data_IF_648660665608
#
_entry.id   IF_648660665608
#
_cell.length_a   1.000
_cell.length_b   1.000
_cell.length_c   1.000
_cell.angle_alpha   90.00
_cell.angle_beta   90.00
_cell.angle_gamma   90.00
#
_symmetry.space_group_name_H-M   'P 1'
#
loop_
_entity.id
_entity.type
_entity.pdbx_description
1 polymer ?
#
# COMPACT_ATOMS: atom_id res chain seq x y z
N UNK A 1 5.83 23.18 7.10
CA UNK A 1 5.87 22.25 7.13
C UNK A 1 7.21 21.18 7.34
N UNK A 2 7.43 20.34 8.66
CA UNK A 2 8.44 19.90 8.96
C UNK A 2 9.12 18.91 7.78
N UNK A 3 10.23 18.94 7.48
CA UNK A 3 11.12 18.27 6.50
C UNK A 3 11.26 16.92 7.20
N UNK A 4 10.52 16.03 6.65
CA UNK A 4 10.84 14.78 7.31
C UNK A 4 11.88 13.96 6.51
N UNK A 5 12.65 13.74 7.66
CA UNK A 5 14.21 13.12 6.78
C UNK A 5 14.01 12.02 6.80
N UNK A 6 13.95 11.27 5.67
CA UNK A 6 14.37 9.94 5.54
C UNK A 6 15.25 9.16 4.98
N UNK A 7 15.55 8.50 6.43
CA UNK A 7 17.04 8.03 6.36
C UNK A 7 16.59 6.40 5.65
N UNK A 8 17.28 6.07 5.00
CA UNK A 8 17.61 5.09 3.54
C UNK A 8 18.72 3.83 4.39
N UNK A 9 18.47 2.88 4.67
CA UNK A 9 19.12 1.32 4.90
C UNK A 9 18.84 0.71 3.83
N UNK A 10 20.13 -0.14 2.65
CA UNK A 10 19.82 -0.65 1.95
C UNK A 10 20.98 -1.97 2.38
N UNK A 11 20.36 -3.31 2.81
CA UNK A 11 20.60 -4.21 2.70
C UNK A 11 20.55 -5.29 0.85
N UNK A 12 21.90 -5.78 0.29
CA UNK A 12 22.38 -6.03 -0.66
C UNK A 12 20.79 -6.88 -1.10
N UNK A 13 19.42 -6.77 -0.45
CA UNK A 13 18.41 -7.88 -1.38
C UNK A 13 16.77 -7.10 -0.43
N UNK A 14 17.11 -5.83 0.30
CA UNK A 14 16.05 -5.33 1.01
C UNK A 14 15.95 -3.83 0.83
N UNK A 15 15.01 -3.25 1.01
CA UNK A 15 15.33 -1.51 0.91
C UNK A 15 14.11 -1.42 1.52
N UNK A 16 14.93 -0.82 2.82
CA UNK A 16 14.23 -0.05 3.76
C UNK A 16 14.28 1.38 4.44
N UNK A 17 13.40 1.70 4.70
CA UNK A 17 13.74 3.07 5.26
C UNK A 17 12.96 3.60 6.52
N UNK A 18 13.62 4.57 7.72
CA UNK A 18 13.18 5.13 8.47
C UNK A 18 11.96 6.21 8.10
N UNK A 19 10.64 6.19 8.63
CA UNK A 19 10.02 7.26 8.39
C UNK A 19 8.86 7.58 9.91
N UNK A 20 9.58 8.94 10.51
CA UNK A 20 9.23 9.18 11.91
C UNK A 20 9.43 8.01 12.65
N UNK A 21 8.22 7.49 13.69
CA UNK A 21 8.69 6.68 14.61
C UNK A 21 8.58 4.74 13.81
N UNK A 22 8.52 4.90 12.66
CA UNK A 22 7.87 3.50 11.52
C UNK A 22 9.23 3.28 10.66
N UNK A 23 9.08 1.91 10.68
CA UNK A 23 9.90 1.03 9.51
C UNK A 23 9.42 1.59 8.44
N UNK A 24 9.38 1.37 7.45
CA UNK A 24 8.90 1.35 5.96
C UNK A 24 9.76 0.71 5.04
N UNK A 25 9.29 -1.28 5.07
CA UNK A 25 10.12 -1.51 3.69
C UNK A 25 9.27 -1.37 2.60
N UNK A 26 9.75 -0.15 1.63
CA UNK A 26 9.22 -0.11 0.26
C UNK A 26 9.69 -1.01 -0.60
N UNK A 27 8.10 -1.46 -1.70
CA UNK A 27 8.71 -2.13 -3.08
C UNK A 27 8.84 -3.40 -2.46
N UNK A 28 7.88 -3.78 -1.59
CA UNK A 28 7.94 -5.23 -1.05
C UNK A 28 7.59 -6.00 -2.31
N UNK A 29 6.85 -5.33 -3.27
CA UNK A 29 6.05 -5.62 -4.25
C UNK A 29 6.37 -4.53 -5.30
N UNK A 30 6.48 -3.99 -6.60
CA UNK A 30 6.75 -3.32 -7.43
C UNK A 30 5.61 -3.73 -8.86
N UNK A 31 5.10 -2.63 -9.36
CA UNK A 31 4.42 -2.61 -10.66
C UNK A 31 5.67 -3.38 -11.83
N UNK A 32 5.43 -3.57 -12.79
CA UNK A 32 6.08 -3.93 -14.05
C UNK A 32 6.14 -2.55 -14.78
N UNK A 33 4.66 -1.91 -14.65
CA UNK A 33 4.34 -0.63 -15.15
C UNK A 33 4.44 0.57 -14.53
N UNK A 34 5.17 1.49 -14.62
CA UNK A 34 5.25 3.05 -14.28
C UNK A 34 4.70 4.07 -15.26
N UNK A 35 3.66 4.64 -14.86
CA UNK A 35 2.98 5.42 -15.87
C UNK A 35 2.69 6.85 -14.67
N UNK A 36 3.04 8.11 -14.84
CA UNK A 36 3.42 8.85 -14.42
C UNK A 36 2.06 10.44 -14.48
N UNK A 37 1.50 9.88 -15.60
CA UNK A 37 0.51 10.46 -16.23
C UNK A 37 -0.92 9.85 -15.15
N UNK A 38 -1.32 8.96 -15.63
CA UNK A 38 -2.19 8.06 -14.78
C UNK A 38 -2.55 8.68 -13.03
N UNK A 39 -3.56 8.27 -12.72
CA UNK A 39 -4.12 8.60 -11.54
C UNK A 39 -3.63 7.46 -10.45
N UNK A 40 -2.53 7.71 -9.22
CA UNK A 40 -2.77 6.53 -8.19
C UNK A 40 -4.18 6.19 -7.59
N UNK A 41 -4.30 4.97 -7.29
CA UNK A 41 -5.15 4.62 -6.32
C UNK A 41 -4.58 4.76 -4.86
N UNK A 42 -4.54 5.47 -3.55
CA UNK A 42 -3.82 5.28 -2.61
C UNK A 42 -4.19 5.05 -2.02
N UNK A 43 -4.06 4.02 -1.38
CA UNK A 43 -4.49 2.68 -0.21
C UNK A 43 -3.73 2.74 1.29
N UNK A 44 -4.43 2.15 1.69
CA UNK A 44 -3.76 1.64 3.51
C UNK A 44 -4.92 0.47 4.20
N UNK A 45 -4.57 -0.66 4.46
CA UNK A 45 -4.82 -1.57 5.08
C UNK A 45 -3.94 -1.94 6.38
N UNK A 46 -4.70 -2.95 7.52
CA UNK A 46 -3.90 -3.98 8.36
C UNK A 46 -3.76 -4.79 7.45
N UNK A 47 -2.35 -5.61 8.15
CA UNK A 47 -2.01 -6.92 7.63
C UNK A 47 -3.39 -7.92 7.79
N UNK A 48 -4.25 -7.78 9.01
CA UNK A 48 -5.21 -9.00 9.30
C UNK A 48 -6.33 -8.40 8.16
N UNK A 49 -6.34 -7.46 7.55
CA UNK A 49 -7.59 -7.14 6.92
C UNK A 49 -7.28 -7.41 5.16
N UNK A 50 -6.45 -7.68 5.40
CA UNK A 50 -5.56 -7.76 3.43
C UNK A 50 -6.03 -9.44 3.19
N UNK A 51 -6.43 -9.48 2.42
CA UNK A 51 -6.90 -10.80 1.70
C UNK A 51 -7.26 -9.98 0.09
N UNK A 52 -7.77 -11.51 -0.13
CA UNK A 52 -7.89 -11.78 -1.68
C UNK A 52 -8.55 -10.63 -2.33
N UNK A 53 -9.46 -9.53 -1.67
CA UNK A 53 -10.23 -8.57 -2.29
C UNK A 53 -9.09 -7.52 -2.85
N UNK A 54 -8.14 -7.37 -2.76
CA UNK A 54 -7.07 -6.61 -3.22
C UNK A 54 -6.98 -6.89 -4.47
N UNK A 55 -7.02 -7.75 -5.12
CA UNK A 55 -6.69 -8.43 -6.68
C UNK A 55 -7.84 -7.87 -7.54
N UNK A 56 -9.30 -7.90 -6.94
CA UNK A 56 -10.21 -7.57 -7.42
C UNK A 56 -10.51 -5.60 -7.42
N UNK A 57 -9.58 -5.50 -6.38
CA UNK A 57 -9.43 -3.65 -6.59
C UNK A 57 -8.85 -2.99 -6.83
N UNK A 58 -7.58 -3.81 -7.39
CA UNK A 58 -6.97 -3.60 -8.79
C UNK A 58 -7.18 -3.40 -9.87
N UNK A 59 -7.74 -4.80 -10.23
CA UNK A 59 -8.94 -5.08 -11.58
C UNK A 59 -9.75 -4.10 -11.88
N UNK A 60 -10.50 -3.66 -10.87
CA UNK A 60 -11.67 -2.58 -10.87
C UNK A 60 -10.76 -1.13 -11.32
N UNK A 61 -9.46 -0.75 -10.68
CA UNK A 61 -9.27 0.48 -10.81
C UNK A 61 -8.60 0.40 -11.95
N UNK A 62 -7.79 -0.54 -12.72
CA UNK A 62 -6.73 -0.32 -13.89
C UNK A 62 -6.20 0.29 -14.22
N UNK A 63 -5.00 0.61 -13.03
CA UNK A 63 -4.55 1.96 -13.37
C UNK A 63 -3.84 1.74 -11.95
N UNK A 64 -2.44 2.89 -11.82
CA UNK A 64 -1.14 2.15 -10.85
C UNK A 64 -1.98 2.34 -9.37
N UNK A 65 -2.03 1.52 -8.45
CA UNK A 65 -2.17 1.45 -7.16
C UNK A 65 -1.01 1.30 -6.02
N UNK A 66 -0.75 2.20 -5.38
CA UNK A 66 0.07 2.30 -4.26
C UNK A 66 -0.20 1.96 -2.97
N UNK A 67 -0.05 0.81 -1.98
CA UNK A 67 -1.01 0.09 -1.00
C UNK A 67 0.44 0.27 0.33
N UNK A 68 -0.28 0.61 1.35
CA UNK A 68 0.46 0.75 2.92
C UNK A 68 0.18 -0.25 3.70
N UNK A 69 0.33 -1.46 3.96
CA UNK A 69 0.37 -2.86 4.38
C UNK A 69 0.86 -2.38 6.14
N UNK A 70 0.19 -1.93 7.27
CA UNK A 70 0.35 -1.91 8.24
C UNK A 70 0.58 -3.37 9.29
N UNK A 71 1.85 -3.53 10.13
CA UNK A 71 1.40 -4.69 10.67
C UNK A 71 1.32 -3.92 12.08
N UNK A 72 0.91 -5.32 12.63
CA UNK A 72 -0.05 -5.40 14.17
C UNK A 72 0.93 -6.45 14.74
N UNK A 73 1.87 -6.90 14.43
CA UNK A 73 2.82 -7.50 14.73
C UNK A 73 3.73 -8.00 13.93
N UNK A 74 5.28 -7.93 14.68
CA UNK A 74 6.51 -8.50 13.81
C UNK A 74 6.07 -9.74 13.36
N UNK A 75 5.40 -10.56 13.48
CA UNK A 75 5.14 -12.09 13.65
C UNK A 75 4.69 -12.61 11.67
N UNK A 76 3.58 -10.90 11.57
CA UNK A 76 2.77 -10.78 10.67
C UNK A 76 3.76 -10.81 9.26
N UNK A 77 4.86 -10.26 9.32
CA UNK A 77 5.47 -9.56 8.21
C UNK A 77 5.89 -10.49 7.29
N UNK A 78 6.48 -12.01 7.15
CA UNK A 78 7.01 -13.10 6.50
C UNK A 78 5.82 -13.49 5.30
N UNK A 79 4.78 -13.54 6.31
CA UNK A 79 3.03 -14.05 5.87
C UNK A 79 2.90 -13.19 4.88
N UNK A 80 2.33 -11.65 5.26
CA UNK A 80 2.26 -10.45 4.66
C UNK A 80 3.30 -10.31 3.21
N UNK A 81 4.44 -10.70 3.37
CA UNK A 81 5.43 -10.63 2.24
C UNK A 81 5.45 -11.75 1.35
N UNK A 82 4.76 -12.61 1.97
CA UNK A 82 4.42 -14.01 0.73
C UNK A 82 2.93 -14.12 -0.09
N UNK A 83 2.41 -13.23 0.86
CA UNK A 83 0.77 -13.30 0.57
C UNK A 83 0.82 -11.76 -1.09
N UNK A 84 1.67 -11.10 -0.92
CA UNK A 84 1.63 -10.00 -1.71
C UNK A 84 2.41 -10.60 -2.89
N UNK A 85 4.00 -11.57 -2.61
CA UNK A 85 4.76 -11.54 -3.75
C UNK A 85 3.66 -12.90 -4.39
N UNK A 86 2.75 -13.91 -3.66
CA UNK A 86 1.54 -14.69 -4.47
C UNK A 86 0.84 -14.24 -5.14
N UNK A 87 0.04 -13.56 -4.81
CA UNK A 87 -0.73 -12.18 -5.75
C UNK A 87 0.06 -11.52 -6.86
N UNK A 88 0.52 -11.10 -6.61
CA UNK A 88 1.81 -10.22 -7.93
C UNK A 88 2.00 -11.63 -8.75
N UNK A 89 2.42 -12.62 -8.93
CA UNK A 89 2.23 -14.00 -9.33
C UNK A 89 1.33 -14.49 -10.26
N UNK A 90 -0.03 -14.58 -9.55
CA UNK A 90 -0.71 -14.58 -9.81
C UNK A 90 -2.07 -13.87 -10.66
N UNK A 91 -1.91 -12.99 -10.36
CA UNK A 91 -2.60 -11.52 -10.88
C UNK A 91 -1.95 -10.81 -11.81
N UNK A 92 -2.34 -10.76 -13.08
CA UNK A 92 -1.17 -9.52 -14.17
C UNK A 92 -1.58 -8.42 -13.89
N UNK A 93 -3.16 -8.19 -13.19
CA UNK A 93 -3.80 -6.54 -12.95
C UNK A 93 -2.61 -6.47 -12.19
N UNK A 94 -2.76 -7.04 -10.97
CA UNK A 94 -1.26 -7.08 -9.47
C UNK A 94 -0.03 -7.00 -9.91
N UNK A 95 0.45 -7.53 -10.81
CA UNK A 95 1.66 -7.29 -11.42
C UNK A 95 2.08 -6.12 -12.09
N UNK A 96 1.20 -5.42 -12.84
CA UNK A 96 1.44 -4.27 -13.75
C UNK A 96 0.77 -2.79 -12.76
N UNK A 97 0.02 -3.26 -11.75
CA UNK A 97 -0.08 -1.78 -11.10
C UNK A 97 0.29 -1.95 -9.64
N UNK A 98 0.16 -2.70 -9.15
CA UNK A 98 -0.23 -2.45 -7.50
C UNK A 98 1.93 -2.72 -7.17
N UNK A 99 2.19 -1.46 -5.98
CA UNK A 99 2.85 -1.24 -5.58
C UNK A 99 2.53 -1.51 -3.94
N UNK A 100 3.37 -1.89 -3.30
CA UNK A 100 3.36 -2.12 -1.80
C UNK A 100 4.54 -1.50 -0.97
N UNK A 101 3.79 -1.36 -0.07
CA UNK A 101 5.01 -1.49 1.20
C UNK A 101 4.44 -1.69 2.99
N UNK A 102 5.80 -2.33 3.55
CA UNK A 102 5.40 -2.79 4.77
C UNK A 102 5.26 -1.48 5.98
N UNK A 103 4.68 -1.32 6.74
CA UNK A 103 4.76 -0.24 8.09
C UNK A 103 4.92 -0.96 8.84
N UNK A 104 5.82 -0.67 9.92
CA UNK A 104 5.29 -1.29 11.24
C UNK A 104 6.84 -0.01 12.24
N UNK A 105 6.16 -0.25 13.60
CA UNK A 105 6.79 0.15 14.82
C UNK A 105 8.75 0.38 14.71
N UNK A 106 9.38 1.48 14.35
CA UNK A 106 10.82 1.56 14.75
C UNK A 106 11.06 0.32 15.78
N UNK A 107 10.56 0.29 17.25
CA UNK A 107 10.60 -0.38 18.16
C UNK A 107 11.02 -1.73 18.06
N UNK A 108 10.35 -2.27 16.62
CA UNK A 108 10.44 -3.53 16.39
C UNK A 108 11.86 -3.86 16.56
N UNK A 109 12.65 -3.28 16.18
CA UNK A 109 13.20 -3.97 14.66
C UNK A 109 14.98 -2.86 15.19
N UNK A 110 16.20 -3.35 15.75
CA UNK A 110 17.23 -2.35 14.97
C UNK A 110 17.58 -1.82 13.80
N UNK A 111 17.28 -0.87 13.06
CA UNK A 111 17.53 0.15 12.21
C UNK A 111 17.09 -0.30 11.07
N UNK A 112 15.19 -0.74 11.15
CA UNK A 112 14.34 -1.42 10.30
C UNK A 112 15.30 -2.84 9.53
N UNK A 113 15.91 -3.00 10.03
CA UNK A 113 16.47 -4.46 9.56
C UNK A 113 15.27 -5.62 10.29
N UNK A 114 14.52 -6.12 9.27
CA UNK A 114 13.43 -7.32 9.57
C UNK A 114 14.70 -8.80 9.71
N UNK A 115 15.25 -8.74 10.57
CA UNK A 115 15.97 -9.79 10.96
C UNK A 115 15.35 -11.00 11.35
N UNK A 116 14.71 -11.79 10.42
CA UNK A 116 14.05 -12.42 10.45
C UNK A 116 13.80 -13.45 11.79
N UNK A 117 13.43 -13.65 12.45
CA UNK A 117 12.39 -15.19 13.07
C UNK A 117 12.55 -15.44 12.22
N UNK A 118 13.63 -16.85 12.67
CA UNK A 118 13.78 -17.84 11.77
C UNK A 118 12.21 -18.42 10.98
N UNK A 119 12.17 -18.41 9.97
CA UNK A 119 11.02 -19.37 9.47
C UNK A 119 10.70 -20.20 9.88
N UNK A 120 9.65 -20.32 11.09
CA UNK A 120 8.62 -21.41 10.93
C UNK A 120 8.50 -21.88 9.62
N UNK A 121 8.71 -23.06 9.52
CA UNK A 121 8.48 -24.16 8.85
C UNK A 121 7.11 -24.09 7.94
N UNK A 122 6.03 -22.92 8.58
CA UNK A 122 4.90 -23.11 8.11
C UNK A 122 4.16 -22.46 6.86
N UNK A 123 4.74 -23.06 6.05
CA UNK A 123 4.36 -23.16 4.49
C UNK A 123 2.70 -22.18 4.08
N UNK A 124 2.51 -22.31 5.40
CA UNK A 124 0.93 -21.52 5.56
C UNK A 124 0.74 -20.19 4.47
N UNK A 125 0.34 -19.99 3.23
CA UNK A 125 -0.11 -19.76 2.46
C UNK A 125 -0.92 -18.41 2.81
N UNK A 126 -1.48 -18.19 3.70
CA UNK A 126 -2.84 -17.82 4.32
C UNK A 126 -2.19 -17.10 5.42
N UNK A 127 -2.24 -15.62 5.84
CA UNK A 127 -1.73 -15.67 7.06
C UNK A 127 -3.03 -15.59 8.27
N UNK A 128 -2.96 -16.35 8.79
CA UNK A 128 -3.71 -16.22 10.14
C UNK A 128 -4.23 -14.78 10.36
N UNK A 129 -5.44 -14.75 9.89
CA UNK A 129 -6.38 -13.59 10.53
C UNK A 129 -6.22 -13.59 12.24
N UNK A 130 -5.13 -12.76 12.93
CA UNK A 130 -4.90 -12.75 14.37
C UNK A 130 -6.00 -12.38 14.72
N UNK A 131 -5.97 -13.07 16.04
CA UNK A 131 -7.40 -12.70 17.18
C UNK A 131 -7.92 -10.99 16.40
N UNK A 132 -9.00 -11.19 17.16
CA UNK A 132 -9.97 -9.53 16.62
C UNK A 132 -8.81 -8.08 18.04
N UNK A 133 -8.38 -7.47 16.93
CA UNK A 133 -7.43 -6.44 17.58
C UNK A 133 -8.10 -5.93 19.07
N UNK A 134 -7.11 -5.63 19.44
CA UNK A 134 -7.55 -5.01 20.59
C UNK A 134 -7.84 -3.28 20.39
N UNK A 135 -8.49 -2.70 21.21
CA UNK A 135 -8.43 -1.95 21.50
C UNK A 135 -7.63 -0.73 21.17
N UNK A 136 -6.53 -1.08 21.91
CA UNK A 136 -5.36 -0.36 21.66
C UNK A 136 -5.31 -0.43 20.59
N UNK A 137 -4.54 -1.54 20.28
CA UNK A 137 -4.17 -1.98 18.57
C UNK A 137 -4.97 -1.27 17.78
N UNK A 138 -6.62 -0.95 17.39
CA UNK A 138 -7.13 0.09 16.94
C UNK A 138 -6.81 1.52 17.22
N UNK A 139 -6.79 1.83 18.31
CA UNK A 139 -6.35 3.20 19.05
C UNK A 139 -5.27 4.18 17.99
N UNK A 140 -3.95 2.80 18.00
CA UNK A 140 -2.52 3.02 17.61
C UNK A 140 -2.47 2.93 16.03
N UNK A 141 -3.62 2.70 15.41
CA UNK A 141 -3.48 2.57 14.26
C UNK A 141 -3.31 3.92 13.32
N UNK A 142 -1.55 3.50 12.83
CA UNK A 142 -1.68 5.04 12.33
C UNK A 142 -1.73 5.44 10.78
N UNK A 143 -3.20 5.43 10.82
CA UNK A 143 -3.49 6.28 9.14
C UNK A 143 -2.91 7.51 8.52
N UNK A 144 -2.57 8.22 9.23
CA UNK A 144 -1.84 9.35 8.59
C UNK A 144 -0.84 9.09 7.94
N UNK A 145 0.15 8.43 8.75
CA UNK A 145 1.26 8.09 8.48
C UNK A 145 0.92 6.71 7.19
N UNK A 146 0.35 5.82 7.16
CA UNK A 146 0.13 4.83 6.30
C UNK A 146 -0.15 5.65 5.04
N UNK A 147 -0.89 6.16 5.10
CA UNK A 147 -1.51 7.09 4.26
C UNK A 147 -0.34 8.33 2.93
N UNK A 148 0.65 8.58 4.17
CA UNK A 148 1.92 9.38 3.82
C UNK A 148 2.40 8.61 3.22
N UNK A 149 3.18 7.43 3.47
CA UNK A 149 3.90 6.28 2.91
C UNK A 149 3.89 5.85 1.63
N UNK A 150 1.95 5.75 1.67
CA UNK A 150 1.72 5.00 0.20
C UNK A 150 1.75 6.04 -0.78
N UNK A 151 1.25 7.89 -0.24
CA UNK A 151 2.01 9.01 -0.77
C UNK A 151 3.14 8.67 -1.62
N UNK A 152 3.76 9.24 -0.89
CA UNK A 152 5.08 9.66 -1.03
C UNK A 152 5.80 8.34 -2.13
N UNK A 153 5.60 7.24 -2.00
CA UNK A 153 5.91 6.44 -2.98
C UNK A 153 5.39 6.00 -4.03
N UNK A 154 3.73 6.53 -4.06
CA UNK A 154 3.33 7.00 -5.55
C UNK A 154 4.32 7.40 -6.76
N UNK A 155 3.78 6.79 -8.15
CA UNK A 155 4.65 7.29 -9.10
C UNK A 155 4.81 8.10 -10.41
N UNK A 156 3.12 8.54 -9.89
CA UNK A 156 2.18 9.24 -10.44
C UNK A 156 1.92 10.79 -10.20
N UNK A 157 1.68 12.02 -10.57
CA UNK A 157 1.70 13.30 -10.85
C UNK A 157 0.05 13.47 -10.13
N UNK A 158 -0.90 12.42 -9.97
CA UNK A 158 -2.28 12.58 -9.57
C UNK A 158 -2.39 11.34 -8.93
N UNK A 159 -3.35 11.65 -7.93
CA UNK A 159 -3.70 10.43 -6.53
C UNK A 159 -5.20 10.42 -6.49
N UNK A 160 -5.58 9.63 -6.04
CA UNK A 160 -6.95 9.75 -5.65
C UNK A 160 -6.91 8.51 -3.92
N UNK A 161 -7.34 9.09 -2.78
CA UNK A 161 -7.11 8.70 -1.57
C UNK A 161 -8.23 7.81 -1.47
N UNK A 162 -8.38 6.57 -1.18
CA UNK A 162 -9.61 5.51 -0.67
C UNK A 162 -9.36 4.72 0.39
N UNK A 163 -10.16 4.27 1.28
CA UNK A 163 -9.92 3.16 2.10
C UNK A 163 -10.23 1.74 1.26
N UNK A 164 -9.29 0.86 2.10
CA UNK A 164 -9.58 -0.16 1.40
C UNK A 164 -10.97 -0.97 1.13
N UNK A 165 -11.60 -1.00 2.16
CA UNK A 165 -13.23 -1.30 2.14
C UNK A 165 -13.81 -1.08 0.71
N UNK A 166 -13.68 0.53 0.21
CA UNK A 166 -14.34 1.20 -0.82
C UNK A 166 -13.52 0.25 -2.04
N UNK A 167 -15.02 0.08 -2.97
CA UNK A 167 -14.51 -0.85 -4.26
C UNK A 167 -15.22 0.18 -5.28
N UNK A 168 -14.35 0.55 -6.46
CA UNK A 168 -14.84 1.31 -7.59
C UNK A 168 -15.08 0.58 -8.30
N UNK A 169 -16.18 1.19 -9.43
CA UNK A 169 -16.76 0.40 -10.80
C UNK A 169 -15.25 0.13 -11.60
N UNK A 170 -15.56 -1.13 -12.25
CA UNK A 170 -14.58 -1.81 -13.33
C UNK A 170 -14.47 -0.09 -14.09
N UNK A 171 -12.90 0.73 -14.69
CA UNK A 171 -12.85 1.51 -15.17
C UNK A 171 -13.27 2.48 -14.69
N UNK A 172 -13.17 2.98 -13.55
CA UNK A 172 -13.36 4.40 -12.95
C UNK A 172 -11.94 5.49 -13.05
N UNK A 173 -10.89 5.05 -12.97
CA UNK A 173 -9.43 5.95 -13.31
C UNK A 173 -10.13 6.42 -15.03
N UNK A 174 -10.29 6.00 -15.92
CA UNK A 174 -10.44 6.39 -16.74
C UNK A 174 -12.17 7.14 -17.11
N UNK A 175 -12.66 7.17 -16.34
CA UNK A 175 -13.94 7.94 -16.33
C UNK A 175 -13.68 8.93 -15.66
N UNK A 176 -12.40 9.31 -14.64
CA UNK A 176 -12.37 10.06 -13.62
C UNK A 176 -11.33 11.05 -15.17
N UNK A 177 -10.17 10.15 -15.70
CA UNK A 177 -9.22 10.93 -16.97
C UNK A 177 -10.08 11.91 -17.84
N UNK A 178 -11.27 10.94 -18.16
CA UNK A 178 -11.91 11.64 -19.39
C UNK A 178 -13.25 12.78 -19.08
N UNK A 179 -13.78 12.29 -17.92
CA UNK A 179 -15.05 13.66 -17.43
C UNK A 179 -14.01 14.66 -16.88
N UNK A 180 -12.52 14.94 -16.80
CA UNK A 180 -12.13 16.35 -16.86
C UNK A 180 -11.22 16.76 -17.90
N UNK A 181 -12.02 17.81 -18.49
CA UNK A 181 -11.03 18.59 -19.47
C UNK A 181 -9.63 18.46 -18.86
N UNK A 182 -8.67 17.69 -20.00
CA UNK A 182 -7.32 17.73 -18.92
C UNK A 182 -6.75 18.29 -18.18
N UNK A 183 -6.37 17.60 -17.16
CA UNK A 183 -6.46 18.69 -15.77
C UNK A 183 -5.45 19.16 -15.68
N UNK A 184 -5.71 20.65 -15.43
CA UNK A 184 -3.99 21.37 -15.43
C UNK A 184 -3.55 21.42 -14.59
N UNK A 185 -4.23 21.09 -13.51
CA UNK A 185 -3.31 20.60 -12.06
C UNK A 185 -3.87 19.34 -11.12
N UNK A 186 -3.70 19.29 -10.24
CA UNK A 186 -3.72 17.91 -9.25
C UNK A 186 -5.51 18.53 -8.28
N UNK A 187 -5.90 19.91 -8.01
CA UNK A 187 -6.48 19.86 -7.57
C UNK A 187 -8.44 19.47 -8.02
N UNK A 188 -8.12 20.19 -9.54
CA UNK A 188 -8.88 19.70 -10.71
C UNK A 188 -9.59 18.12 -10.60
N UNK A 189 -8.53 17.43 -10.78
CA UNK A 189 -8.60 16.04 -11.27
C UNK A 189 -9.15 15.44 -9.60
N UNK A 190 -8.83 15.89 -8.83
CA UNK A 190 -9.14 15.14 -7.25
C UNK A 190 -11.04 15.73 -7.32
N UNK A 191 -11.45 17.10 -7.92
CA UNK A 191 -12.29 17.07 -7.51
C UNK A 191 -13.40 16.37 -9.05
N UNK A 192 -12.95 16.22 -10.18
CA UNK A 192 -13.55 15.47 -10.83
C UNK A 192 -14.01 13.88 -10.60
N UNK A 193 -12.99 13.45 -9.77
CA UNK A 193 -13.26 11.80 -9.51
C UNK A 193 -13.64 11.96 -7.98
N UNK A 194 -14.21 12.72 -7.37
CA UNK A 194 -14.78 12.96 -6.43
C UNK A 194 -16.54 13.19 -6.88
N UNK A 195 -16.80 13.89 -7.58
CA UNK A 195 -17.86 14.21 -8.46
C UNK A 195 -18.53 12.99 -9.30
N UNK A 196 -17.59 11.99 -9.50
CA UNK A 196 -17.76 10.63 -10.20
C UNK A 196 -17.82 9.83 -9.20
N UNK A 197 -17.71 9.95 -7.73
CA UNK A 197 -17.70 8.54 -6.96
C UNK A 197 -19.38 8.70 -6.06
N UNK A 198 -20.52 8.03 -6.57
CA UNK A 198 -21.40 7.30 -6.13
C UNK A 198 -21.32 6.40 -5.33
N UNK A 199 -21.06 7.26 -3.97
CA UNK A 199 -21.28 5.54 -3.02
C UNK A 199 -23.14 5.06 -3.24
#
# INVERSE_FOLDING_TARGET
MPKNDIISYSDSTRSSTLYDKYCVHYNVIAPTISDFDRITQIMHVSADFLDNTIIEQVANWDGPVSLSVVLRSIAQYDCTVRFLKKIRRLSTEVEQHLRAHLVFPKTWTTNCSASLVLPSLSFASVCEKHQKASVEQVALYPVNTARNIARIFSASKYIVITDYEHFFSKGFEKNCASSGSQPSDRETTNNACLQNFRG
#
